data_IF_087023129659
#
_entry.id   IF_087023129659
#
_cell.length_a   1.000
_cell.length_b   1.000
_cell.length_c   1.000
_cell.angle_alpha   90.00
_cell.angle_beta   90.00
_cell.angle_gamma   90.00
#
_symmetry.space_group_name_H-M   'P 1'
#
loop_
_entity.id
_entity.type
_entity.pdbx_description
1 polymer ?
#
# COMPACT_ATOMS: atom_id res chain seq x y z
N UNK A 1 46.24 -22.33 -1.35
CA UNK A 1 47.55 -23.76 -1.04
C UNK A 1 48.78 -23.42 -0.31
N UNK A 2 49.30 -22.31 -0.35
CA UNK A 2 50.41 -21.61 0.73
C UNK A 2 49.58 -21.12 2.10
N UNK A 3 48.42 -20.75 1.97
CA UNK A 3 47.59 -20.19 3.05
C UNK A 3 47.20 -21.55 4.11
N UNK A 4 46.54 -22.85 3.08
CA UNK A 4 46.47 -23.84 3.73
C UNK A 4 47.71 -24.41 4.79
N UNK A 5 48.19 -24.27 4.17
CA UNK A 5 49.78 -24.65 5.21
C UNK A 5 50.63 -24.07 6.30
N UNK A 6 50.18 -22.67 6.04
CA UNK A 6 50.55 -22.32 7.26
C UNK A 6 49.73 -22.57 8.66
N UNK A 7 48.10 -22.14 7.86
CA UNK A 7 47.20 -22.36 8.74
C UNK A 7 47.37 -24.42 9.68
N UNK A 8 47.45 -25.34 9.06
CA UNK A 8 47.62 -26.39 9.43
C UNK A 8 48.91 -26.35 10.55
N UNK A 9 49.94 -25.85 9.99
CA UNK A 9 51.23 -25.79 10.62
C UNK A 9 51.06 -24.79 12.10
N UNK A 10 50.14 -23.38 11.94
CA UNK A 10 49.45 -23.12 13.28
C UNK A 10 48.62 -23.92 14.11
N UNK A 11 47.65 -24.52 13.61
CA UNK A 11 47.16 -25.89 14.45
C UNK A 11 47.75 -26.58 15.16
N UNK A 12 48.90 -27.16 14.19
CA UNK A 12 49.53 -28.10 14.74
C UNK A 12 50.27 -27.68 15.72
N UNK A 13 50.85 -26.59 16.07
CA UNK A 13 51.76 -25.79 16.81
C UNK A 13 50.65 -25.48 18.04
N UNK A 14 49.00 -24.78 17.87
CA UNK A 14 48.17 -24.70 18.97
C UNK A 14 47.85 -26.01 19.34
N UNK A 15 48.01 -27.26 19.20
CA UNK A 15 47.66 -28.68 19.57
C UNK A 15 48.47 -29.26 20.39
N UNK A 16 49.75 -28.65 19.91
CA UNK A 16 51.22 -28.83 20.58
C UNK A 16 51.11 -27.74 22.06
N UNK A 17 51.31 -26.47 22.24
CA UNK A 17 50.93 -25.80 22.83
C UNK A 17 49.59 -25.91 24.03
N UNK A 18 48.51 -26.32 23.27
CA UNK A 18 47.69 -26.66 24.04
C UNK A 18 47.95 -27.99 25.46
N UNK A 19 48.33 -28.74 24.43
CA UNK A 19 48.22 -29.83 25.12
C UNK A 19 49.66 -29.92 26.03
N UNK A 20 50.65 -28.92 25.64
CA UNK A 20 51.85 -28.94 27.34
C UNK A 20 51.04 -27.94 28.03
N UNK A 21 50.49 -26.43 27.65
CA UNK A 21 49.44 -25.72 28.47
C UNK A 21 48.62 -26.51 29.52
N UNK A 22 47.95 -27.37 29.50
CA UNK A 22 47.23 -28.81 29.98
C UNK A 22 48.09 -29.96 30.83
N UNK A 23 48.89 -30.17 30.74
CA UNK A 23 50.02 -30.45 31.17
C UNK A 23 50.22 -29.63 32.38
N UNK A 24 51.16 -28.63 31.91
CA UNK A 24 51.15 -27.58 32.58
C UNK A 24 49.83 -27.75 34.41
N UNK A 25 48.69 -27.36 33.89
CA UNK A 25 47.42 -27.21 34.39
C UNK A 25 47.50 -28.10 35.54
N UNK A 26 47.84 -29.78 35.14
CA UNK A 26 47.88 -30.85 35.74
C UNK A 26 48.78 -31.11 37.14
N UNK A 27 50.14 -30.30 36.82
CA UNK A 27 50.72 -29.62 37.93
C UNK A 27 50.17 -29.12 39.08
N UNK A 28 49.19 -28.38 38.83
CA UNK A 28 48.83 -27.21 39.78
C UNK A 28 47.85 -28.27 40.62
N UNK A 29 46.96 -29.63 39.50
CA UNK A 29 45.55 -30.17 40.27
C UNK A 29 45.86 -31.15 40.76
N UNK A 30 46.93 -31.52 41.16
CA UNK A 30 47.77 -32.87 41.93
C UNK A 30 46.78 -33.75 42.16
N UNK A 31 45.68 -34.41 41.21
CA UNK A 31 44.51 -35.40 40.94
C UNK A 31 44.63 -36.66 39.89
N UNK A 32 45.50 -36.42 39.60
CA UNK A 32 45.80 -37.77 38.32
C UNK A 32 47.52 -37.33 37.81
N UNK A 33 48.61 -38.29 38.78
CA UNK A 33 49.87 -38.17 38.51
C UNK A 33 49.64 -39.14 37.42
N UNK A 34 50.03 -39.08 36.12
CA UNK A 34 50.98 -40.56 35.59
C UNK A 34 51.97 -40.79 36.12
N UNK A 35 51.93 -42.42 36.24
CA UNK A 35 52.62 -43.01 37.41
C UNK A 35 54.55 -42.59 37.16
N UNK A 36 55.08 -41.96 35.37
CA UNK A 36 56.13 -41.97 35.29
C UNK A 36 56.88 -40.46 35.21
N UNK A 37 56.88 -39.52 35.36
CA UNK A 37 57.25 -38.52 35.68
C UNK A 37 57.96 -37.97 36.62
N UNK A 38 58.95 -38.22 36.75
CA UNK A 38 59.94 -36.86 38.07
C UNK A 38 59.28 -35.40 37.70
N UNK A 39 58.84 -35.51 39.62
CA UNK A 39 58.47 -33.75 39.80
C UNK A 39 59.22 -32.79 39.31
N UNK A 40 60.84 -33.03 38.78
CA UNK A 40 61.54 -32.01 38.46
C UNK A 40 61.55 -32.17 36.85
N UNK A 41 61.24 -32.87 35.85
CA UNK A 41 61.17 -32.85 34.76
C UNK A 41 59.64 -31.87 34.66
N UNK A 42 59.06 -32.47 35.20
CA UNK A 42 57.46 -31.05 35.30
C UNK A 42 57.15 -29.59 35.54
N UNK A 43 58.69 -29.66 36.84
CA UNK A 43 58.58 -28.43 37.24
C UNK A 43 59.98 -27.41 35.68
N UNK A 44 60.49 -28.32 35.39
CA UNK A 44 61.53 -27.80 34.28
C UNK A 44 60.62 -27.37 32.84
N UNK A 45 59.51 -28.09 32.21
CA UNK A 45 58.78 -27.90 31.61
C UNK A 45 57.82 -26.66 31.85
N UNK A 46 57.15 -26.61 33.19
CA UNK A 46 56.34 -25.52 33.71
C UNK A 46 57.41 -24.09 33.64
N UNK A 47 58.42 -24.27 34.19
CA UNK A 47 58.94 -23.25 34.12
C UNK A 47 59.81 -22.82 32.51
N UNK A 48 59.88 -23.60 31.17
CA UNK A 48 59.85 -23.40 30.29
C UNK A 48 58.84 -22.85 29.56
N UNK A 49 58.05 -23.47 29.81
CA UNK A 49 56.36 -22.95 29.91
C UNK A 49 56.14 -21.24 29.86
N UNK A 50 55.86 -20.80 31.28
CA UNK A 50 56.36 -19.29 31.89
C UNK A 50 57.66 -18.70 30.95
N UNK A 51 58.61 -19.44 30.57
CA UNK A 51 59.52 -18.62 29.72
C UNK A 51 58.84 -18.28 28.62
N UNK A 52 58.59 -19.27 27.78
CA UNK A 52 58.06 -19.08 25.74
C UNK A 52 56.20 -17.81 26.19
N UNK A 53 56.07 -18.05 27.19
CA UNK A 53 54.66 -16.79 27.49
C UNK A 53 55.39 -15.49 27.77
N UNK A 54 56.77 -15.07 28.41
CA UNK A 54 56.94 -14.22 28.53
C UNK A 54 58.31 -13.68 27.53
N UNK A 55 58.73 -14.64 26.81
CA UNK A 55 59.18 -14.11 26.08
C UNK A 55 58.07 -13.52 24.78
N UNK A 56 57.00 -14.31 24.15
CA UNK A 56 56.17 -13.60 23.59
C UNK A 56 55.65 -12.30 24.49
N UNK A 57 55.35 -12.52 25.27
CA UNK A 57 55.01 -11.43 26.05
C UNK A 57 56.10 -9.79 25.50
N UNK A 58 57.39 -10.17 25.88
CA UNK A 58 58.40 -9.26 25.57
C UNK A 58 58.44 -8.93 23.39
N UNK A 59 57.57 -10.21 23.19
CA UNK A 59 57.77 -9.38 21.26
C UNK A 59 56.72 -8.33 21.02
N UNK A 60 55.84 -8.15 21.90
CA UNK A 60 54.97 -7.10 21.99
C UNK A 60 55.01 -5.92 21.87
N UNK A 61 55.96 -5.56 20.83
CA UNK A 61 55.61 -4.06 20.46
C UNK A 61 54.37 -3.73 20.34
N UNK A 62 53.56 -2.95 21.01
CA UNK A 62 52.75 -1.70 20.46
C UNK A 62 53.41 -0.70 19.25
N UNK A 63 53.26 -0.81 18.44
CA UNK A 63 53.61 0.53 17.68
C UNK A 63 53.77 2.03 17.90
N UNK A 64 54.37 1.98 18.82
CA UNK A 64 54.71 3.66 19.02
C UNK A 64 55.92 4.19 18.24
N UNK A 65 55.87 5.09 17.31
CA UNK A 65 56.83 5.48 16.78
C UNK A 65 57.83 6.56 17.00
N UNK A 66 57.56 6.54 19.18
CA UNK A 66 58.78 7.32 19.47
C UNK A 66 59.76 7.31 19.95
N UNK A 67 60.29 5.75 20.18
CA UNK A 67 61.44 5.04 20.86
C UNK A 67 62.81 4.50 19.54
N UNK A 68 63.54 5.62 19.87
CA UNK A 68 64.86 5.85 19.26
C UNK A 68 65.31 4.45 19.33
N UNK A 69 66.33 3.46 18.35
CA UNK A 69 66.58 1.99 17.83
C UNK A 69 67.93 1.32 19.01
N UNK A 70 68.46 2.30 20.39
CA UNK A 70 69.21 1.74 20.77
C UNK A 70 69.47 1.14 21.95
N UNK A 71 68.16 1.01 22.80
CA UNK A 71 68.43 0.66 24.14
C UNK A 71 67.66 -0.98 24.13
N UNK A 72 67.65 -2.36 24.50
CA UNK A 72 67.21 -3.23 24.82
C UNK A 72 66.07 -3.26 25.39
N UNK A 73 64.98 -2.76 24.97
CA UNK A 73 63.44 -2.46 25.66
C UNK A 73 63.14 -3.82 26.26
N UNK A 74 63.19 -3.94 27.76
CA UNK A 74 62.45 -4.90 28.63
C UNK A 74 61.37 -4.59 29.19
N UNK A 75 60.24 -5.47 28.81
CA UNK A 75 58.90 -5.22 30.17
C UNK A 75 59.85 -5.69 31.08
N UNK A 76 59.78 -4.55 31.77
CA UNK A 76 60.72 -4.76 33.41
C UNK A 76 61.84 -5.05 33.75
N UNK A 77 62.96 -4.57 33.10
CA UNK A 77 64.52 -4.55 32.70
C UNK A 77 65.67 -5.93 32.94
N UNK A 78 64.54 -7.22 32.80
CA UNK A 78 65.06 -8.16 32.00
C UNK A 78 65.72 -8.42 30.57
N UNK A 79 66.82 -8.99 30.88
CA UNK A 79 67.80 -9.20 29.67
C UNK A 79 67.32 -10.69 28.85
N UNK A 80 67.01 -10.69 27.50
CA UNK A 80 66.76 -11.34 26.94
C UNK A 80 68.48 -12.43 27.05
N UNK A 81 69.32 -12.16 27.52
CA UNK A 81 70.88 -12.95 27.48
C UNK A 81 70.74 -13.15 28.88
N UNK A 82 70.00 -13.09 30.26
CA UNK A 82 70.06 -13.28 31.34
C UNK A 82 68.97 -14.21 31.59
N UNK A 83 68.12 -14.46 30.62
CA UNK A 83 67.24 -15.04 30.75
C UNK A 83 67.13 -16.30 29.97
N UNK A 84 68.08 -16.51 29.06
CA UNK A 84 68.86 -17.34 28.19
C UNK A 84 69.40 -18.40 29.10
N UNK A 85 70.87 -17.80 30.21
CA UNK A 85 71.46 -18.28 31.11
C UNK A 85 70.54 -19.46 32.08
N UNK A 86 69.59 -18.85 32.56
CA UNK A 86 68.62 -20.06 33.28
C UNK A 86 68.07 -20.74 32.55
N UNK A 87 67.12 -20.56 31.71
CA UNK A 87 66.52 -22.22 30.51
C UNK A 87 67.95 -22.58 30.20
N UNK A 88 69.23 -22.34 30.05
CA UNK A 88 70.60 -22.88 29.58
C UNK A 88 70.28 -24.51 30.60
N UNK A 89 69.97 -24.69 31.85
CA UNK A 89 69.76 -25.53 32.51
C UNK A 89 68.73 -25.91 32.68
N UNK A 90 67.48 -25.73 32.67
CA UNK A 90 66.69 -26.26 32.29
C UNK A 90 65.54 -27.19 30.77
N UNK A 91 66.14 -26.45 29.92
CA UNK A 91 66.65 -27.08 29.05
C UNK A 91 67.45 -28.39 28.27
N UNK A 92 68.41 -28.17 29.35
CA UNK A 92 69.41 -29.98 29.49
C UNK A 92 68.27 -30.54 30.03
N UNK A 93 67.90 -30.57 30.98
CA UNK A 93 66.59 -31.18 31.80
C UNK A 93 66.06 -32.17 31.11
N UNK A 94 65.45 -31.01 30.26
CA UNK A 94 64.35 -31.51 29.59
C UNK A 94 64.59 -31.86 27.87
N UNK A 95 65.66 -31.44 27.77
CA UNK A 95 66.10 -32.41 26.70
C UNK A 95 66.42 -33.78 27.13
N UNK A 96 66.98 -34.63 27.94
CA UNK A 96 67.21 -35.61 28.99
C UNK A 96 65.28 -36.29 28.61
N UNK A 97 64.49 -35.42 29.09
CA UNK A 97 62.91 -36.73 29.35
C UNK A 97 62.44 -35.64 28.06
N UNK A 98 62.82 -35.51 27.01
CA UNK A 98 62.16 -34.75 25.80
C UNK A 98 61.59 -35.92 24.74
N UNK A 99 62.12 -37.16 25.16
CA UNK A 99 61.24 -38.49 24.78
C UNK A 99 60.38 -39.28 25.56
N UNK A 100 60.11 -38.52 26.92
CA UNK A 100 58.70 -39.15 27.45
C UNK A 100 57.84 -38.10 27.87
N UNK A 101 58.19 -36.72 27.68
CA UNK A 101 57.22 -36.01 27.65
C UNK A 101 56.71 -36.05 26.28
N UNK A 102 57.17 -36.11 25.03
CA UNK A 102 56.57 -36.56 23.46
C UNK A 102 55.75 -38.22 23.47
N UNK A 103 56.21 -39.14 24.58
CA UNK A 103 55.55 -40.09 24.68
C UNK A 103 54.14 -40.04 25.17
N UNK A 104 54.19 -38.63 26.52
CA UNK A 104 53.10 -38.45 27.05
C UNK A 104 51.84 -37.98 26.66
N UNK A 105 52.38 -36.99 25.56
CA UNK A 105 51.77 -36.14 24.65
C UNK A 105 51.25 -36.91 23.60
N UNK A 106 51.58 -37.94 23.21
CA UNK A 106 51.15 -38.82 21.74
C UNK A 106 50.05 -39.52 22.44
N UNK A 107 50.07 -40.33 24.10
CA UNK A 107 49.45 -40.91 24.80
C UNK A 107 48.27 -40.19 25.14
N UNK A 108 48.50 -39.27 25.30
CA UNK A 108 46.90 -38.25 25.80
C UNK A 108 46.40 -38.00 24.05
N UNK A 109 47.17 -37.43 23.23
CA UNK A 109 46.50 -37.17 21.65
C UNK A 109 45.50 -38.33 21.48
N UNK A 110 46.14 -39.57 21.34
CA UNK A 110 45.31 -40.71 21.21
C UNK A 110 44.27 -41.13 21.98
N UNK A 111 44.40 -40.88 23.24
CA UNK A 111 43.22 -41.19 24.09
C UNK A 111 41.85 -40.13 23.83
N UNK A 112 42.56 -38.89 23.31
CA UNK A 112 41.54 -37.68 23.01
C UNK A 112 40.81 -38.41 21.49
N UNK A 113 41.57 -38.45 20.82
CA UNK A 113 41.09 -39.41 19.25
C UNK A 113 40.54 -40.47 19.48
N UNK A 114 40.46 -41.77 20.10
CA UNK A 114 39.76 -42.34 21.11
C UNK A 114 38.55 -42.08 21.33
N UNK A 115 38.23 -41.15 22.81
CA UNK A 115 37.43 -40.45 23.20
C UNK A 115 36.25 -40.07 21.93
N UNK A 116 36.94 -39.52 21.37
CA UNK A 116 36.16 -38.43 20.08
C UNK A 116 35.82 -39.83 18.98
N UNK A 117 36.30 -40.79 18.71
CA UNK A 117 35.97 -42.19 17.89
C UNK A 117 34.69 -42.88 18.93
N UNK A 118 35.05 -43.20 19.87
CA UNK A 118 33.90 -43.47 20.62
C UNK A 118 32.72 -43.10 20.87
N UNK A 119 32.36 -41.73 21.23
CA UNK A 119 31.42 -40.57 21.40
C UNK A 119 31.08 -40.91 19.70
N UNK A 120 31.23 -40.59 18.54
CA UNK A 120 30.89 -40.95 17.15
C UNK A 120 29.79 -42.61 17.13
N UNK A 121 31.17 -43.43 17.80
CA UNK A 121 30.72 -45.31 17.52
C UNK A 121 30.06 -45.98 18.32
N UNK A 122 29.45 -45.25 19.01
CA UNK A 122 29.32 -45.46 20.44
C UNK A 122 27.65 -46.76 20.65
N UNK A 123 27.34 -46.59 19.67
CA UNK A 123 26.10 -48.05 19.94
C UNK A 123 25.90 -49.15 19.45
N UNK A 124 26.98 -49.79 18.42
CA UNK A 124 27.23 -51.62 18.51
C UNK A 124 28.49 -52.04 18.29
N UNK A 125 28.99 -51.62 17.67
CA UNK A 125 30.58 -52.08 17.45
C UNK A 125 31.67 -51.90 19.06
N UNK A 126 31.13 -51.32 19.83
CA UNK A 126 32.70 -51.10 20.97
C UNK A 126 33.15 -51.87 21.90
N UNK A 127 32.39 -53.74 22.26
CA UNK A 127 32.57 -54.43 22.68
C UNK A 127 33.99 -55.22 23.03
N UNK A 128 34.62 -54.63 21.78
CA UNK A 128 36.19 -56.04 21.27
C UNK A 128 36.85 -54.76 20.33
N UNK A 129 37.20 -53.79 20.09
CA UNK A 129 38.03 -53.17 18.89
C UNK A 129 39.41 -52.68 19.81
N UNK A 130 40.80 -53.37 19.57
CA UNK A 130 41.70 -52.55 20.33
C UNK A 130 41.75 -51.33 20.02
N UNK A 131 42.89 -50.37 20.75
CA UNK A 131 43.03 -49.25 20.97
C UNK A 131 43.15 -48.59 19.20
N UNK A 132 43.93 -49.09 18.54
CA UNK A 132 45.00 -48.94 17.25
C UNK A 132 43.54 -49.00 16.17
N UNK A 133 42.41 -49.39 16.70
CA UNK A 133 41.74 -50.17 15.45
C UNK A 133 40.42 -48.58 15.78
N UNK A 134 40.46 -48.10 17.05
CA UNK A 134 39.86 -46.76 17.31
C UNK A 134 40.53 -45.58 16.70
N UNK A 135 41.47 -45.73 16.74
CA UNK A 135 42.41 -44.57 16.51
C UNK A 135 42.34 -44.21 14.80
N UNK A 136 42.39 -46.08 14.19
CA UNK A 136 42.77 -46.27 12.51
C UNK A 136 40.64 -45.32 11.93
N UNK A 137 39.83 -45.75 12.84
CA UNK A 137 38.41 -45.46 12.93
C UNK A 137 38.44 -43.51 13.57
N UNK A 138 38.95 -43.11 13.75
CA UNK A 138 39.30 -41.60 14.32
C UNK A 138 39.49 -40.96 13.03
N UNK A 139 40.69 -41.71 12.12
CA UNK A 139 41.35 -40.70 11.31
C UNK A 139 40.49 -41.00 9.78
N UNK A 140 39.78 -41.95 10.14
CA UNK A 140 38.73 -41.84 8.61
C UNK A 140 37.84 -41.04 8.62
N UNK A 141 37.44 -40.72 9.91
CA UNK A 141 36.06 -40.10 10.66
C UNK A 141 36.31 -38.77 9.82
N UNK A 142 37.35 -38.01 9.94
CA UNK A 142 37.09 -36.94 9.19
C UNK A 142 37.00 -36.87 7.31
N UNK A 143 37.13 -37.75 7.03
CA UNK A 143 37.20 -38.21 5.64
C UNK A 143 35.03 -38.39 5.70
N UNK A 144 34.62 -39.01 6.35
CA UNK A 144 33.03 -39.51 6.57
C UNK A 144 32.38 -37.87 6.95
N UNK A 145 32.62 -37.04 7.54
CA UNK A 145 32.04 -35.56 8.33
C UNK A 145 32.17 -35.02 7.36
N UNK A 146 33.44 -34.65 6.44
CA UNK A 146 33.64 -34.23 4.89
C UNK A 146 32.74 -34.19 4.50
N UNK A 147 32.38 -35.72 3.72
CA UNK A 147 31.03 -35.88 2.83
C UNK A 147 30.36 -35.65 3.63
N UNK A 148 29.40 -36.15 4.63
CA UNK A 148 28.53 -35.85 5.05
C UNK A 148 28.18 -34.22 5.27
N UNK A 149 29.58 -33.47 5.62
CA UNK A 149 29.02 -31.76 5.45
C UNK A 149 28.57 -31.20 3.97
N UNK A 150 29.28 -32.02 2.98
CA UNK A 150 29.11 -31.25 1.74
C UNK A 150 28.11 -31.85 1.39
N UNK A 151 27.23 -33.02 1.56
CA UNK A 151 25.61 -33.35 1.45
C UNK A 151 24.80 -32.81 2.27
N UNK A 152 24.99 -32.57 3.46
CA UNK A 152 24.16 -31.54 4.11
C UNK A 152 24.18 -29.36 3.42
N UNK A 153 25.20 -29.72 2.87
CA UNK A 153 25.71 -28.40 1.92
C UNK A 153 24.49 -28.46 0.37
N UNK A 154 24.69 -29.67 0.10
CA UNK A 154 23.59 -29.61 -1.23
C UNK A 154 22.45 -29.92 -1.00
N UNK A 155 21.87 -30.41 0.37
CA UNK A 155 20.32 -30.77 0.45
C UNK A 155 19.94 -29.56 0.87
N UNK A 156 21.05 -28.25 1.60
CA UNK A 156 20.74 -27.18 2.23
C UNK A 156 20.41 -25.96 1.13
N UNK A 157 21.49 -26.36 -0.37
CA UNK A 157 21.00 -25.60 -1.34
C UNK A 157 19.74 -26.21 -2.42
N UNK A 158 20.15 -27.47 -2.24
CA UNK A 158 18.52 -28.08 -2.89
C UNK A 158 17.27 -27.36 -1.84
N UNK A 159 17.55 -27.40 -0.92
CA UNK A 159 15.81 -26.84 -0.07
C UNK A 159 15.57 -25.24 -0.36
N UNK A 160 16.44 -24.23 -0.65
CA UNK A 160 16.79 -23.02 -0.98
C UNK A 160 16.01 -22.95 -2.16
N UNK A 161 16.63 -23.76 -3.03
CA UNK A 161 15.58 -24.17 -4.81
C UNK A 161 14.58 -24.01 -4.94
N UNK A 162 14.30 -25.34 -3.86
CA UNK A 162 12.37 -26.00 -3.76
C UNK A 162 12.08 -24.60 -3.35
N UNK A 163 12.22 -23.89 -2.74
CA UNK A 163 11.81 -23.05 -1.79
C UNK A 163 11.24 -21.69 -2.56
N UNK A 164 12.25 -21.28 -3.58
CA UNK A 164 12.06 -20.27 -4.61
C UNK A 164 11.51 -20.79 -5.72
N UNK A 165 11.67 -22.06 -6.40
CA UNK A 165 10.67 -22.76 -6.78
C UNK A 165 9.09 -22.47 -7.06
N UNK A 166 8.82 -23.19 -5.42
CA UNK A 166 7.84 -22.89 -4.59
C UNK A 166 6.95 -21.49 -4.61
N UNK A 167 8.01 -20.24 -4.67
CA UNK A 167 7.43 -18.95 -4.29
C UNK A 167 7.08 -18.74 -5.67
N UNK A 168 7.98 -18.74 -6.95
CA UNK A 168 7.55 -18.60 -8.19
C UNK A 168 6.20 -19.21 -8.54
N UNK A 169 6.24 -20.41 -8.17
CA UNK A 169 4.89 -20.78 -8.36
C UNK A 169 3.48 -20.39 -7.86
N UNK A 170 3.42 -19.86 -6.95
CA UNK A 170 2.42 -19.15 -6.10
C UNK A 170 2.51 -17.92 -6.60
N UNK A 171 3.48 -17.03 -6.97
CA UNK A 171 3.30 -15.67 -7.63
C UNK A 171 2.65 -16.18 -9.04
N UNK A 172 2.92 -17.11 -9.60
CA UNK A 172 2.36 -17.44 -10.90
C UNK A 172 0.68 -17.66 -10.63
N UNK A 173 0.31 -18.49 -9.97
CA UNK A 173 -0.96 -18.84 -9.32
C UNK A 173 -1.23 -17.18 -9.17
N UNK A 174 -1.38 -16.81 -7.92
CA UNK A 174 -1.71 -15.29 -7.85
C UNK A 174 -1.82 -14.30 -8.86
N UNK A 175 -0.85 -14.52 -9.65
CA UNK A 175 -1.07 -13.63 -11.39
C UNK A 175 -2.18 -13.73 -12.45
N UNK A 176 -2.17 -15.17 -12.50
CA UNK A 176 -3.15 -16.21 -12.75
C UNK A 176 -4.75 -15.70 -12.57
N UNK A 177 -4.45 -15.29 -11.09
CA UNK A 177 -6.00 -15.03 -10.65
C UNK A 177 -6.53 -13.90 -10.06
N UNK A 178 -5.20 -12.77 -10.54
CA UNK A 178 -5.34 -11.29 -10.56
C UNK A 178 -5.71 -11.25 -11.97
N UNK A 179 -5.55 -11.37 -13.08
CA UNK A 179 -6.10 -11.65 -14.28
C UNK A 179 -7.12 -12.45 -14.70
N UNK A 180 -7.98 -13.30 -14.16
CA UNK A 180 -9.18 -13.87 -13.99
C UNK A 180 -10.09 -12.85 -13.08
N UNK A 181 -9.80 -12.09 -12.08
CA UNK A 181 -10.76 -11.07 -11.40
C UNK A 181 -10.75 -10.06 -12.16
N UNK A 182 -9.63 -9.59 -12.93
CA UNK A 182 -9.86 -8.30 -14.16
C UNK A 182 -10.56 -8.17 -14.71
N UNK A 183 -10.55 -9.77 -15.63
CA UNK A 183 -11.36 -9.87 -16.47
C UNK A 183 -12.69 -9.97 -16.31
N UNK A 184 -12.97 -10.81 -14.87
CA UNK A 184 -14.39 -10.68 -14.10
C UNK A 184 -15.05 -9.13 -13.75
N UNK A 185 -14.04 -8.00 -13.66
CA UNK A 185 -14.21 -7.13 -13.64
C UNK A 185 -14.83 -6.09 -14.64
N UNK A 186 -13.96 -6.37 -15.38
CA UNK A 186 -14.26 -6.08 -17.23
C UNK A 186 -15.59 -6.41 -17.84
N UNK A 187 -16.00 -7.14 -17.48
CA UNK A 187 -17.46 -8.07 -17.77
C UNK A 187 -18.59 -7.66 -17.24
N UNK A 188 -18.25 -7.42 -15.99
CA UNK A 188 -18.84 -6.52 -14.79
C UNK A 188 -19.65 -5.21 -15.55
N UNK A 189 -18.34 -4.90 -15.50
CA UNK A 189 -18.37 -3.03 -15.88
C UNK A 189 -19.19 -2.93 -17.34
N UNK A 190 -18.73 -3.95 -17.87
CA UNK A 190 -19.10 -3.34 -19.78
C UNK A 190 -20.93 -3.71 -19.20
N UNK A 191 -21.30 -5.16 -18.66
CA UNK A 191 -22.39 -5.74 -18.50
C UNK A 191 -23.67 -4.55 -17.87
N UNK A 192 -22.88 -3.69 -16.36
CA UNK A 192 -23.68 -3.11 -15.71
C UNK A 192 -23.63 -1.35 -16.49
N UNK A 193 -22.71 -1.21 -17.16
CA UNK A 193 -23.01 -0.09 -17.92
C UNK A 193 -23.38 -0.41 -19.33
N UNK A 194 -22.80 -0.80 -20.17
CA UNK A 194 -23.39 -1.04 -21.34
C UNK A 194 -25.65 -2.28 -21.77
N UNK A 195 -25.24 -2.85 -20.94
CA UNK A 195 -27.07 -3.54 -20.88
C UNK A 195 -27.49 -2.91 -20.12
N UNK A 196 -26.85 -1.96 -18.77
CA UNK A 196 -28.01 -1.14 -17.92
C UNK A 196 -28.64 0.14 -19.19
N UNK A 197 -27.57 0.76 -19.57
CA UNK A 197 -27.84 1.71 -20.71
C UNK A 197 -28.49 1.43 -21.61
N UNK A 198 -28.29 0.35 -22.47
CA UNK A 198 -29.40 0.15 -23.48
C UNK A 198 -30.91 -0.34 -23.24
N UNK A 199 -30.21 -0.98 -21.95
CA UNK A 199 -32.02 -1.20 -21.18
C UNK A 199 -32.85 0.13 -21.43
N UNK A 200 -32.24 1.06 -20.27
CA UNK A 200 -32.51 2.06 -20.47
C UNK A 200 -33.35 3.24 -21.39
N UNK A 201 -32.29 3.01 -22.47
CA UNK A 201 -32.80 4.01 -24.01
C UNK A 201 -34.11 3.49 -24.54
N UNK A 202 -33.90 2.03 -24.15
CA UNK A 202 -35.26 1.08 -25.13
C UNK A 202 -36.25 1.44 -24.28
N UNK A 203 -36.27 1.54 -22.63
CA UNK A 203 -37.40 2.15 -22.18
C UNK A 203 -37.78 3.20 -22.30
N UNK A 204 -36.82 4.71 -22.69
CA UNK A 204 -37.40 5.67 -22.79
C UNK A 204 -37.69 6.19 -23.73
N UNK A 205 -37.46 4.96 -25.11
CA UNK A 205 -38.00 5.15 -26.22
C UNK A 205 -39.61 4.66 -26.49
N UNK A 206 -39.62 3.84 -25.43
CA UNK A 206 -40.97 3.27 -25.44
C UNK A 206 -41.65 3.99 -24.85
N UNK A 207 -41.49 4.64 -23.75
CA UNK A 207 -42.03 5.81 -22.84
C UNK A 207 -42.42 7.03 -23.73
N UNK A 208 -41.41 7.42 -24.59
CA UNK A 208 -41.33 8.44 -25.76
C UNK A 208 -42.94 8.46 -26.57
N UNK A 209 -42.64 7.14 -27.09
CA UNK A 209 -43.87 6.66 -28.14
C UNK A 209 -45.29 6.59 -27.99
N UNK A 210 -45.23 5.84 -26.42
CA UNK A 210 -46.33 5.88 -25.59
C UNK A 210 -46.99 7.16 -25.29
N UNK A 211 -46.01 8.43 -24.40
CA UNK A 211 -46.53 9.54 -24.69
C UNK A 211 -47.19 10.41 -25.95
N UNK A 212 -46.53 10.23 -27.26
CA UNK A 212 -46.66 10.40 -27.91
C UNK A 212 -47.83 10.09 -28.39
N UNK A 213 -48.21 8.55 -28.78
CA UNK A 213 -49.40 7.60 -28.88
C UNK A 213 -50.52 8.64 -27.98
N UNK A 214 -50.36 9.10 -26.82
CA UNK A 214 -51.38 9.42 -26.10
C UNK A 214 -51.66 11.11 -26.07
N UNK A 215 -50.97 11.48 -26.82
CA UNK A 215 -50.89 13.42 -27.39
C UNK A 215 -51.50 12.95 -28.33
N UNK A 216 -51.33 11.92 -29.13
CA UNK A 216 -51.81 12.11 -30.80
C UNK A 216 -53.91 11.48 -30.27
N UNK A 217 -53.70 10.60 -29.46
CA UNK A 217 -55.60 10.10 -29.15
C UNK A 217 -56.30 11.45 -28.32
N UNK A 218 -55.24 12.78 -27.46
CA UNK A 218 -55.90 12.95 -27.06
C UNK A 218 -56.38 14.23 -28.21
N UNK A 219 -55.58 14.68 -29.39
CA UNK A 219 -55.34 15.47 -30.19
C UNK A 219 -56.65 14.86 -31.23
N UNK A 220 -57.20 13.59 -31.67
CA UNK A 220 -58.39 12.83 -32.22
C UNK A 220 -59.58 13.03 -31.21
N UNK A 221 -59.28 13.45 -30.11
CA UNK A 221 -60.73 13.15 -29.30
C UNK A 221 -61.01 14.51 -29.39
N UNK A 222 -60.02 15.65 -29.00
CA UNK A 222 -59.93 16.91 -29.10
C UNK A 222 -61.28 17.41 -30.46
N UNK A 223 -60.36 16.50 -31.85
CA UNK A 223 -61.48 16.75 -33.20
C UNK A 223 -62.98 16.66 -33.46
N UNK A 224 -62.55 14.68 -32.57
CA UNK A 224 -63.87 14.47 -32.56
C UNK A 224 -64.78 15.13 -32.31
N UNK A 225 -64.50 15.78 -30.70
CA UNK A 225 -65.45 16.73 -30.00
C UNK A 225 -65.83 17.71 -30.70
N UNK A 226 -64.78 18.36 -30.99
CA UNK A 226 -65.29 19.89 -31.81
C UNK A 226 -66.23 19.64 -33.19
N UNK A 227 -65.67 17.97 -33.89
CA UNK A 227 -66.80 18.19 -34.96
C UNK A 227 -68.05 17.48 -34.67
N UNK A 228 -68.33 17.11 -33.49
CA UNK A 228 -70.04 16.66 -32.69
C UNK A 228 -70.25 17.96 -32.47
N UNK A 229 -69.74 18.87 -31.53
CA UNK A 229 -70.12 20.12 -31.58
C UNK A 229 -70.89 21.37 -32.39
N UNK A 230 -69.73 21.25 -33.61
CA UNK A 230 -69.59 21.82 -34.52
C UNK A 230 -70.39 21.16 -35.66
N UNK A 231 -71.41 20.39 -35.71
CA UNK A 231 -72.11 20.32 -36.51
C UNK A 231 -72.31 20.53 -37.77
N UNK A 232 -73.16 20.57 -39.33
CA UNK A 232 -73.16 21.49 -40.40
C UNK A 232 -74.58 22.02 -39.77
N UNK A 233 -75.41 21.24 -38.91
CA UNK A 233 -76.75 22.01 -38.70
C UNK A 233 -76.85 23.39 -37.87
N UNK A 234 -75.59 22.92 -36.33
CA UNK A 234 -75.34 23.65 -35.60
C UNK A 234 -74.52 25.23 -36.29
N UNK A 235 -73.77 24.66 -36.82
CA UNK A 235 -73.27 25.89 -38.22
C UNK A 235 -73.96 26.62 -38.70
N UNK A 236 -74.66 26.39 -39.69
CA UNK A 236 -75.86 26.53 -39.96
C UNK A 236 -76.66 27.66 -39.08
N UNK A 237 -77.28 26.83 -37.99
CA UNK A 237 -78.20 27.73 -37.19
C UNK A 237 -77.07 28.76 -36.26
N UNK A 238 -75.90 28.98 -36.13
CA UNK A 238 -75.43 29.63 -35.36
C UNK A 238 -75.30 30.59 -36.44
N UNK A 239 -74.57 30.84 -37.75
CA UNK A 239 -74.78 31.70 -38.74
C UNK A 239 -76.08 32.06 -38.97
N UNK A 240 -77.34 31.58 -39.21
CA UNK A 240 -78.60 32.51 -39.39
C UNK A 240 -78.82 33.42 -38.39
N UNK A 241 -78.96 32.87 -37.11
CA UNK A 241 -78.52 33.63 -35.82
C UNK A 241 -77.75 34.94 -35.92
N UNK A 242 -76.92 35.30 -36.02
CA UNK A 242 -75.82 36.04 -36.71
C UNK A 242 -76.05 37.11 -37.51
N UNK A 243 -76.31 36.64 -38.80
CA UNK A 243 -77.39 37.06 -39.41
C UNK A 243 -77.73 37.53 -39.25
N UNK A 244 -79.32 37.34 -38.69
CA UNK A 244 -80.20 38.12 -37.95
C UNK A 244 -79.77 38.88 -37.05
N UNK A 245 -79.07 38.48 -36.17
CA UNK A 245 -78.61 40.15 -35.28
C UNK A 245 -77.49 40.68 -35.93
N UNK A 246 -77.37 40.79 -36.93
CA UNK A 246 -76.51 41.79 -37.85
C UNK A 246 -77.72 42.54 -38.29
N UNK A 247 -78.71 41.98 -38.72
CA UNK A 247 -79.67 42.54 -39.17
C UNK A 247 -80.50 43.92 -38.49
N UNK A 248 -80.90 42.83 -37.47
CA UNK A 248 -82.04 44.02 -36.22
C UNK A 248 -80.62 44.63 -35.56
N UNK A 249 -79.26 44.54 -35.73
CA UNK A 249 -78.11 45.74 -35.46
C UNK A 249 -78.12 47.50 -36.60
N UNK A 250 -77.81 46.46 -37.70
CA UNK A 250 -78.42 47.69 -38.72
C UNK A 250 -79.52 48.45 -38.89
N UNK A 251 -81.14 47.68 -38.41
CA UNK A 251 -82.24 48.25 -38.67
C UNK A 251 -82.27 49.20 -37.19
N UNK A 252 -81.85 48.81 -36.07
CA UNK A 252 -81.83 49.77 -35.02
C UNK A 252 -80.93 50.82 -35.08
N UNK A 253 -79.47 50.55 -35.97
CA UNK A 253 -79.00 51.96 -36.20
C UNK A 253 -79.37 52.60 -36.99
N UNK A 254 -80.11 52.36 -38.23
CA UNK A 254 -81.12 53.44 -38.95
C UNK A 254 -82.01 54.12 -38.11
N UNK A 255 -82.98 53.42 -36.89
CA UNK A 255 -83.54 54.08 -36.56
C UNK A 255 -83.17 55.40 -35.47
N UNK A 256 -81.72 54.60 -34.78
CA UNK A 256 -81.19 56.18 -34.64
C UNK A 256 -80.63 56.78 -35.09
N UNK A 257 -80.47 56.92 -36.60
CA UNK A 257 -79.90 57.66 -37.48
C UNK A 257 -80.81 58.55 -37.95
N UNK A 258 -81.90 58.07 -38.20
CA UNK A 258 -83.50 58.75 -38.57
C UNK A 258 -83.82 59.42 -37.23
N UNK A 259 -83.87 58.85 -35.99
CA UNK A 259 -84.77 60.06 -34.94
C UNK A 259 -83.03 60.77 -34.08
N UNK A 260 -82.02 60.80 -34.70
CA UNK A 260 -80.98 61.85 -34.54
C UNK A 260 -81.60 62.91 -35.66
N UNK A 261 -81.26 62.77 -37.15
CA UNK A 261 -82.21 63.62 -37.98
C UNK A 261 -83.21 64.20 -37.34
N UNK A 262 -84.09 63.80 -36.91
CA UNK A 262 -85.58 64.50 -36.62
C UNK A 262 -84.96 65.13 -35.40
N UNK A 263 -84.07 64.39 -34.49
CA UNK A 263 -83.94 65.88 -33.19
C UNK A 263 -82.88 66.89 -33.51
N UNK A 264 -82.09 66.64 -35.19
CA UNK A 264 -81.18 68.00 -35.42
C UNK A 264 -82.39 68.97 -35.91
N UNK A 265 -83.38 68.28 -36.50
CA UNK A 265 -84.26 69.29 -36.79
C UNK A 265 -85.31 69.81 -35.99
N UNK A 266 -85.59 69.61 -35.14
CA UNK A 266 -86.46 69.79 -33.76
C UNK A 266 -85.71 70.92 -32.85
N UNK A 267 -84.12 70.48 -32.78
CA UNK A 267 -82.83 71.91 -32.31
C UNK A 267 -82.90 72.78 -33.38
N UNK A 268 -82.78 72.71 -34.65
CA UNK A 268 -83.08 73.89 -35.25
C UNK A 268 -84.41 74.69 -35.78
N UNK A 269 -85.44 73.81 -35.19
CA UNK A 269 -86.72 74.86 -34.70
C UNK A 269 -86.58 75.80 -33.49
N UNK A 270 -85.98 75.21 -32.43
CA UNK A 270 -85.53 75.65 -30.91
C UNK A 270 -85.42 77.32 -31.40
N UNK A 271 -84.35 77.78 -31.97
CA UNK A 271 -84.03 79.10 -32.73
C UNK A 271 -85.14 79.74 -32.86
N UNK A 272 -86.16 79.28 -33.80
CA UNK A 272 -87.39 80.08 -33.95
C UNK A 272 -88.53 80.15 -32.87
N UNK A 273 -88.70 79.40 -32.31
CA UNK A 273 -89.18 78.76 -31.28
C UNK A 273 -88.96 80.27 -30.41
N UNK A 274 -87.20 80.42 -29.68
CA UNK A 274 -86.93 81.54 -28.84
C UNK A 274 -87.31 83.12 -29.21
N UNK A 275 -86.97 83.14 -30.88
CA UNK A 275 -87.51 84.37 -31.17
C UNK A 275 -88.98 84.58 -31.30
N UNK A 276 -90.32 83.86 -31.35
CA UNK A 276 -91.30 83.33 -30.91
C UNK A 276 -91.71 83.80 -29.53
N UNK A 277 -90.66 83.40 -28.58
CA UNK A 277 -90.71 83.37 -27.18
C UNK A 277 -90.53 85.20 -26.68
N UNK A 278 -89.15 86.06 -27.76
CA UNK A 278 -88.78 87.19 -27.40
C UNK A 278 -89.92 88.10 -27.88
N UNK A 279 -90.58 87.83 -28.71
CA UNK A 279 -91.56 88.68 -29.40
C UNK A 279 -92.49 88.54 -28.61
N UNK A 280 -93.05 87.29 -27.81
CA UNK A 280 -94.40 87.19 -27.02
C UNK A 280 -93.75 88.19 -25.85
N UNK A 281 -93.20 88.13 -24.97
CA UNK A 281 -92.45 88.84 -24.10
C UNK A 281 -91.96 90.35 -24.46
N UNK A 282 -91.68 90.95 -25.53
CA UNK A 282 -91.40 92.20 -25.99
C UNK A 282 -93.05 92.92 -25.91
N UNK A 283 -94.16 91.37 -26.61
CA UNK A 283 -95.08 92.66 -26.82
C UNK A 283 -95.96 92.37 -25.55
N UNK A 284 -95.77 91.60 -24.17
CA UNK A 284 -95.99 91.81 -23.27
C UNK A 284 -95.80 92.92 -22.29
N UNK A 285 -94.36 93.27 -22.82
CA UNK A 285 -93.78 94.64 -22.37
C UNK A 285 -94.45 95.90 -22.76
N UNK A 286 -95.08 96.07 -23.68
CA UNK A 286 -95.62 96.72 -24.51
C UNK A 286 -97.40 96.90 -24.43
N UNK A 287 -97.98 95.57 -23.90
CA UNK A 287 -99.23 95.78 -23.51
C UNK A 287 -99.21 96.48 -21.72
N UNK A 288 -97.97 96.13 -21.09
CA UNK A 288 -97.92 96.11 -19.73
C UNK A 288 -97.56 97.93 -19.64
N UNK A 289 -96.75 98.70 -20.85
CA UNK A 289 -96.64 99.94 -20.69
C UNK A 289 -98.04 100.70 -21.26
N UNK A 290 -98.76 100.10 -22.34
CA UNK A 290 -99.99 100.51 -22.13
C UNK A 290 -100.88 100.93 -21.24
N UNK A 291 -100.93 99.05 -20.27
CA UNK A 291 -101.97 99.17 -19.00
C UNK A 291 -101.48 100.56 -18.17
N UNK A 292 -99.88 100.85 -18.10
CA UNK A 292 -99.43 101.67 -16.67
C UNK A 292 -100.28 103.20 -17.14
N UNK A 293 -99.65 103.30 -18.45
CA UNK A 293 -100.21 104.27 -19.76
C UNK A 293 -101.85 104.30 -19.00
N UNK A 294 -102.40 103.49 -19.43
CA UNK A 294 -104.09 103.52 -18.72
C UNK A 294 -104.04 104.00 -17.85
N UNK A 295 -103.66 103.30 -17.14
CA UNK A 295 -103.85 103.58 -14.94
C UNK A 295 -102.77 104.97 -14.97
N UNK A 296 -102.18 105.34 -15.28
CA UNK A 296 -101.78 106.97 -15.11
C UNK A 296 -102.55 107.75 -15.81
N UNK A 297 -103.25 107.56 -16.78
CA UNK A 297 -104.21 108.79 -17.65
C UNK A 297 -105.89 108.72 -16.06
N UNK A 298 -105.82 107.31 -15.72
CA UNK A 298 -106.96 107.56 -14.62
C UNK A 298 -107.15 107.93 -13.50
N UNK A 299 -105.93 109.09 -13.23
CA UNK A 299 -105.48 109.37 -11.75
C UNK A 299 -105.48 110.79 -11.76
#
# INVERSE_FOLDING_TARGET
DVYLADKLEYFENLVIYNAIKQLALQKESRINKPADINEKTLEAVVNCLAFAESKQLLNFRPIDPSINNNNNASLLGLTMEELNKAVENDSRELNKHKETVLSCIENRLTKQCIDIAKFYYTEEESKSETQKILFAKASKLDSILTSQLEELRLAKINRIINQIRLGNQITNYMNVMKDILSVLWNIIEEFQLRHELQKNTVFNDYFSMLVKNIGLKLSVLRLNALMVIYDKETVEGLTSIRDNLMREEKDYRRELDALEVQLSRYQGFCGEFEQIVQCYNNLNKEIEKVKDDIQRMTV
#
